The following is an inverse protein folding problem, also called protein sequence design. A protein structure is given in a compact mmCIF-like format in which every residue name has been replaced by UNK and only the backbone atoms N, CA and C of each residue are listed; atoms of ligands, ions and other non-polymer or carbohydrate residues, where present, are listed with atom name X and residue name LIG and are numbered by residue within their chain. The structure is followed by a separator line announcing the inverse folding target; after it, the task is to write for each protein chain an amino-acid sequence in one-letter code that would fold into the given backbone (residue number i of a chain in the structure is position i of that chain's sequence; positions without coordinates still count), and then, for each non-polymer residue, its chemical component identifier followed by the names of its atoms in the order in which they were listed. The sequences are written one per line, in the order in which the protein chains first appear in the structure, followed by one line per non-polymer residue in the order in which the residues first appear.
data_IF_711374775424
#
_entry.id   IF_711374775424
#
_cell.length_a   1.000
_cell.length_b   1.000
_cell.length_c   1.000
_cell.angle_alpha   90.00
_cell.angle_beta   90.00
_cell.angle_gamma   90.00
#
_symmetry.space_group_name_H-M   'P 1'
#
loop_
_entity.id
_entity.type
_entity.pdbx_description
1 polymer ?
#
# COMPACT_ATOMS: atom_id res chain seq x y z
N UNK A 1 -13.94 7.57 -15.73
CA UNK A 1 -14.02 8.84 -15.09
C UNK A 1 -15.48 9.16 -14.67
N UNK A 2 -16.26 7.80 -14.16
CA UNK A 2 -18.20 8.52 -13.76
C UNK A 2 -17.55 9.93 -12.60
N UNK A 3 -17.00 9.30 -11.36
CA UNK A 3 -17.13 10.69 -10.63
C UNK A 3 -16.57 11.56 -11.19
N UNK A 4 -15.58 12.49 -12.00
CA UNK A 4 -15.17 13.18 -12.17
C UNK A 4 -16.29 13.67 -13.04
N UNK A 5 -17.11 13.03 -13.89
CA UNK A 5 -17.83 13.60 -14.84
C UNK A 5 -19.06 14.39 -13.71
N UNK A 6 -19.93 13.66 -12.96
CA UNK A 6 -20.51 13.79 -11.39
C UNK A 6 -20.07 15.19 -10.96
N UNK A 7 -18.90 14.76 -10.65
CA UNK A 7 -18.62 16.55 -9.75
C UNK A 7 -18.55 17.73 -10.79
N UNK A 8 -17.76 17.59 -11.90
CA UNK A 8 -17.80 18.56 -12.84
C UNK A 8 -18.99 19.11 -13.01
N UNK A 9 -20.53 17.99 -13.46
CA UNK A 9 -21.62 18.55 -13.81
C UNK A 9 -22.27 19.56 -12.35
N UNK A 10 -21.98 18.39 -11.01
CA UNK A 10 -22.44 19.53 -9.73
C UNK A 10 -21.88 20.66 -9.67
N UNK A 11 -20.55 20.71 -9.72
CA UNK A 11 -19.91 22.28 -9.50
C UNK A 11 -19.97 23.03 -10.60
N UNK A 12 -20.69 22.50 -12.14
CA UNK A 12 -20.33 23.30 -13.23
C UNK A 12 -19.08 23.88 -13.85
N UNK A 13 -17.78 22.91 -13.73
CA UNK A 13 -16.69 22.59 -13.94
C UNK A 13 -16.38 21.57 -14.83
N UNK A 14 -14.82 21.98 -15.97
CA UNK A 14 -14.85 21.47 -16.18
C UNK A 14 -12.99 21.06 -16.13
N UNK A 15 -12.69 19.87 -16.95
CA UNK A 15 -11.13 19.60 -16.53
C UNK A 15 -11.15 18.15 -15.75
N UNK A 16 -9.65 17.70 -15.24
CA UNK A 16 -9.60 16.77 -14.58
C UNK A 16 -9.46 17.34 -12.93
N UNK A 17 -10.04 16.46 -12.15
CA UNK A 17 -9.77 16.55 -10.77
C UNK A 17 -8.85 15.72 -10.20
N UNK A 18 -8.26 15.09 -10.96
CA UNK A 18 -6.90 14.37 -10.53
C UNK A 18 -5.50 14.63 -11.28
N UNK A 19 -4.43 14.60 -10.17
CA UNK A 19 -3.28 15.13 -10.30
C UNK A 19 -2.84 14.49 -11.31
N UNK A 20 -2.80 13.31 -11.58
CA UNK A 20 -2.26 12.30 -12.86
C UNK A 20 -2.92 10.97 -12.67
N UNK A 21 -2.13 9.66 -13.19
CA UNK A 21 -2.70 8.22 -12.88
C UNK A 21 -2.11 8.02 -11.97
N UNK A 22 -3.63 7.26 -11.25
CA UNK A 22 -3.15 6.40 -10.08
C UNK A 22 -1.82 5.55 -10.13
N UNK A 23 -1.26 4.93 -9.03
CA UNK A 23 -0.06 4.15 -8.94
C UNK A 23 -0.45 2.85 -8.09
N UNK A 24 -0.06 1.71 -8.39
CA UNK A 24 -0.48 0.16 -8.02
C UNK A 24 0.75 -0.71 -8.33
N UNK A 25 0.92 -1.21 -6.94
CA UNK A 25 1.53 -2.29 -7.06
C UNK A 25 1.21 -3.16 -6.36
N UNK A 26 1.64 -4.41 -6.68
CA UNK A 26 1.09 -5.80 -6.06
C UNK A 26 2.24 -5.90 -4.54
N UNK A 27 1.32 -6.44 -3.91
CA UNK A 27 1.59 -6.49 -1.95
C UNK A 27 1.42 -7.79 -1.71
N UNK A 28 2.71 -8.04 -0.71
CA UNK A 28 2.53 -9.77 -0.79
C UNK A 28 1.61 -9.59 0.83
N UNK A 29 0.52 -10.33 0.94
CA UNK A 29 -1.00 -10.00 2.09
C UNK A 29 0.16 -10.41 3.32
N UNK A 30 0.64 -11.60 3.21
CA UNK A 30 1.04 -12.83 4.61
C UNK A 30 2.15 -11.75 5.53
N UNK A 31 2.89 -11.21 4.71
CA UNK A 31 4.12 -10.22 4.83
C UNK A 31 4.19 -9.16 5.36
N UNK A 32 3.07 -8.68 4.86
CA UNK A 32 3.24 -7.11 4.79
C UNK A 32 1.96 -6.11 5.02
N UNK A 33 0.78 -6.96 5.46
CA UNK A 33 -0.66 -6.52 5.31
C UNK A 33 -0.99 -5.51 6.05
N UNK A 34 -0.72 -5.92 7.23
CA UNK A 34 -0.65 -4.83 8.48
C UNK A 34 0.27 -3.73 8.72
N UNK A 35 1.43 -4.17 8.03
CA UNK A 35 2.11 -2.78 7.60
C UNK A 35 1.43 -1.78 6.65
N UNK A 36 0.72 -2.34 5.64
CA UNK A 36 0.25 -1.28 4.55
C UNK A 36 -0.84 -0.59 5.23
N UNK A 37 -2.01 -1.40 6.06
CA UNK A 37 -2.89 -0.67 7.21
C UNK A 37 -2.36 0.30 7.81
N UNK A 38 -1.23 0.04 8.83
CA UNK A 38 -1.26 1.31 9.37
C UNK A 38 0.10 2.33 8.38
N UNK A 39 0.32 2.02 7.68
CA UNK A 39 1.11 2.97 6.24
C UNK A 39 -0.12 3.72 6.02
N UNK A 40 -1.64 3.59 5.25
CA UNK A 40 -2.68 3.96 4.96
C UNK A 40 -3.48 4.88 6.06
N UNK A 41 -3.61 4.22 7.59
CA UNK A 41 -4.23 4.42 8.51
C UNK A 41 -3.35 5.91 9.21
N UNK A 42 -2.24 6.02 9.36
CA UNK A 42 -1.19 6.85 9.53
C UNK A 42 -0.88 8.11 8.73
N UNK A 43 -1.35 8.08 7.46
CA UNK A 43 -1.29 9.16 6.49
C UNK A 43 -2.04 10.44 6.86
N UNK A 44 -2.85 10.68 7.46
CA UNK A 44 -3.57 12.27 7.87
C UNK A 44 -2.95 12.42 9.21
N UNK A 45 -2.04 11.53 9.94
CA UNK A 45 -1.22 11.69 10.94
C UNK A 45 0.32 12.40 10.54
N UNK A 46 0.40 11.93 9.36
CA UNK A 46 1.50 12.30 8.60
C UNK A 46 1.74 13.92 8.27
N UNK A 47 0.23 13.96 7.13
CA UNK A 47 -0.36 14.85 6.15
C UNK A 47 -0.60 16.16 7.80
N UNK A 48 -0.18 16.14 9.38
CA UNK A 48 -0.92 17.31 10.20
C UNK A 48 -2.42 17.38 10.04
N UNK A 49 -3.04 16.51 9.56
CA UNK A 49 -4.62 16.61 9.68
C UNK A 49 -5.34 16.24 11.17
N UNK A 50 -4.55 15.44 11.95
CA UNK A 50 -4.81 15.02 13.06
C UNK A 50 -4.03 14.47 13.92
N UNK A 51 -3.99 14.16 15.46
CA UNK A 51 -2.65 13.95 16.15
C UNK A 51 -2.66 12.73 15.81
N UNK A 52 -3.98 11.55 16.35
CA UNK A 52 -3.98 10.34 16.63
C UNK A 52 -4.69 9.80 15.05
N UNK A 53 -4.26 8.55 14.73
CA UNK A 53 -5.55 7.74 13.90
C UNK A 53 -6.47 7.63 13.78
N UNK A 54 -6.94 7.44 15.28
CA UNK A 54 -8.44 7.42 15.78
C UNK A 54 -9.58 8.03 15.27
N UNK A 55 -8.70 9.68 15.45
CA UNK A 55 -9.63 10.97 15.15
C UNK A 55 -9.68 11.51 13.72
N UNK A 56 -9.51 10.29 12.70
CA UNK A 56 -9.41 10.40 11.53
C UNK A 56 -10.57 9.28 10.66
N UNK A 57 -11.83 10.24 10.49
CA UNK A 57 -13.20 9.22 10.24
C UNK A 57 -13.31 8.39 9.31
N UNK A 58 -12.73 9.01 7.88
CA UNK A 58 -11.94 8.25 6.96
C UNK A 58 -11.41 7.46 6.54
N UNK A 59 -11.19 6.79 7.30
CA UNK A 59 -10.35 5.26 7.53
C UNK A 59 -10.77 4.18 8.28
N UNK A 60 -10.17 3.13 8.05
CA UNK A 60 -10.71 1.86 8.42
C UNK A 60 -10.09 1.73 9.76
N UNK A 61 -9.60 2.77 10.10
CA UNK A 61 -8.70 2.55 11.63
C UNK A 61 -10.14 2.31 12.94
N UNK A 62 -10.90 3.40 12.44
CA UNK A 62 -11.92 2.99 14.00
C UNK A 62 -12.54 1.94 13.82
N UNK A 63 -13.28 1.37 13.09
CA UNK A 63 -13.40 -0.27 12.52
C UNK A 63 -12.45 -0.88 13.31
N UNK A 64 -10.84 -1.29 12.90
CA UNK A 64 -9.82 -2.17 12.74
C UNK A 64 -9.71 -1.91 14.60
N UNK A 65 -9.86 -1.03 14.96
CA UNK A 65 -8.62 -0.59 16.32
C UNK A 65 -9.92 -0.34 17.35
N UNK A 66 -10.84 0.38 17.02
CA UNK A 66 -12.00 0.97 18.06
C UNK A 66 -13.34 0.13 17.86
N UNK A 67 -13.61 -0.25 17.11
CA UNK A 67 -14.66 -1.75 16.87
C UNK A 67 -15.79 -0.86 16.53
N UNK A 68 -15.94 0.11 16.03
CA UNK A 68 -16.96 0.81 15.80
C UNK A 68 -17.28 0.16 13.87
N UNK A 69 -19.01 -0.16 14.11
CA UNK A 69 -19.44 -0.59 13.26
C UNK A 69 -19.61 0.48 11.92
N UNK A 70 -18.98 -0.48 10.50
CA UNK A 70 -18.86 0.06 9.27
C UNK A 70 -19.71 -1.14 8.15
N UNK A 71 -20.48 -0.61 7.55
CA UNK A 71 -21.17 -1.77 6.73
C UNK A 71 -19.96 -1.98 5.13
N UNK A 72 -19.06 -1.14 4.79
CA UNK A 72 -18.35 -0.92 3.69
C UNK A 72 -17.16 -1.36 3.88
N UNK A 73 -16.87 -2.20 5.06
CA UNK A 73 -15.57 -2.95 5.60
C UNK A 73 -16.25 -4.15 5.23
N UNK A 74 -15.21 -5.39 4.47
CA UNK A 74 -15.06 -6.61 4.77
C UNK A 74 -14.01 -6.82 4.99
N UNK A 75 -13.70 -7.52 5.94
CA UNK A 75 -12.88 -7.82 6.58
C UNK A 75 -12.00 -9.24 5.95
N UNK A 76 -10.67 -8.62 6.42
CA UNK A 76 -9.33 -9.59 5.30
C UNK A 76 -9.15 -11.16 6.38
N UNK A 77 -8.99 -12.18 5.58
CA UNK A 77 -8.68 -13.45 6.58
C UNK A 77 -7.48 -13.22 7.49
N UNK A 78 -6.55 -12.42 7.12
CA UNK A 78 -5.66 -12.10 7.88
C UNK A 78 -5.99 -11.32 9.58
N UNK A 79 -6.79 -10.11 8.86
CA UNK A 79 -7.79 -9.61 10.06
C UNK A 79 -8.31 -10.46 11.21
N UNK A 80 -9.19 -11.47 10.19
CA UNK A 80 -10.17 -12.56 10.88
C UNK A 80 -9.20 -13.55 11.82
N UNK A 81 -8.34 -13.38 11.53
CA UNK A 81 -7.40 -14.68 12.09
C UNK A 81 -6.52 -13.54 13.61
N UNK A 82 -6.48 -12.29 13.66
CA UNK A 82 -6.21 -11.59 15.09
C UNK A 82 -6.94 -11.96 15.97
N UNK A 83 -8.37 -12.78 15.93
CA UNK A 83 -9.34 -12.91 17.11
C UNK A 83 -10.91 -13.62 16.71
N UNK A 84 -10.94 -14.44 17.78
CA UNK A 84 -12.68 -14.89 17.16
C UNK A 84 -13.44 -13.71 17.61
N UNK A 85 -13.27 -13.33 18.18
CA UNK A 85 -14.48 -11.74 18.77
C UNK A 85 -14.28 -10.54 18.16
N UNK A 86 -14.66 -9.68 17.75
CA UNK A 86 -14.16 -8.34 17.21
C UNK A 86 -13.48 -7.44 18.42
N UNK A 87 -13.56 -7.59 19.63
CA UNK A 87 -12.98 -7.47 20.96
C UNK A 87 -11.45 -7.72 20.88
N UNK A 88 -11.34 -8.72 20.52
CA UNK A 88 -9.97 -9.34 20.62
C UNK A 88 -9.53 -9.00 19.18
N UNK A 89 -9.83 -8.69 18.19
CA UNK A 89 -9.27 -8.13 16.61
C UNK A 89 -8.77 -7.31 16.77
N UNK A 90 -10.00 -6.23 17.63
CA UNK A 90 -9.19 -5.05 17.83
C UNK A 90 -7.93 -4.49 18.53
N UNK A 91 -8.35 -5.64 19.78
CA UNK A 91 -6.77 -5.82 20.90
C UNK A 91 -5.66 -5.77 20.30
N UNK A 92 -5.77 -7.29 19.50
CA UNK A 92 -4.66 -7.78 18.82
C UNK A 92 -3.80 -6.71 17.62
N UNK A 93 -4.99 -6.27 16.44
CA UNK A 93 -4.80 -5.00 15.68
C UNK A 93 -4.32 -3.53 16.52
N UNK A 94 -4.77 -3.24 17.63
CA UNK A 94 -3.89 -1.69 18.03
C UNK A 94 -2.38 -2.36 19.02
N UNK A 95 -2.23 -4.02 19.35
CA UNK A 95 -1.08 -4.25 19.52
C UNK A 95 -0.04 -4.13 18.68
N UNK A 96 -0.28 -4.59 17.46
CA UNK A 96 0.22 -4.90 16.31
C UNK A 96 0.60 -2.98 15.88
N UNK A 97 0.08 -2.18 16.06
CA UNK A 97 -0.44 -1.06 15.54
C UNK A 97 1.11 -0.22 16.00
N UNK A 98 1.17 -0.42 17.92
CA UNK A 98 2.35 0.00 18.83
C UNK A 98 3.53 -0.76 17.86
N UNK A 99 3.59 -1.59 17.98
CA UNK A 99 4.77 -2.32 17.82
C UNK A 99 5.32 -2.50 16.25
N UNK A 100 5.06 -2.18 14.92
CA UNK A 100 5.09 -2.26 13.88
C UNK A 100 5.83 -1.00 13.92
N UNK A 101 7.42 -0.89 13.35
CA UNK A 101 8.08 0.21 12.81
C UNK A 101 7.95 0.21 11.85
N UNK A 102 6.94 1.11 11.35
CA UNK A 102 6.78 1.64 9.65
C UNK A 102 7.83 2.49 8.51
N UNK A 103 8.89 2.95 9.70
CA UNK A 103 9.43 3.98 8.87
C UNK A 103 9.93 3.30 7.66
N UNK A 104 11.21 2.60 8.37
CA UNK A 104 11.48 1.55 6.95
C UNK A 104 10.96 1.19 6.03
N UNK A 105 9.52 0.44 6.47
CA UNK A 105 8.55 -0.54 5.31
C UNK A 105 8.06 0.71 4.74
N UNK A 106 7.46 1.75 5.40
CA UNK A 106 6.58 3.13 3.97
C UNK A 106 7.99 3.08 3.14
N UNK A 107 9.01 3.58 3.43
CA UNK A 107 9.84 3.96 2.02
C UNK A 107 10.21 2.80 1.21
N UNK A 108 9.85 1.32 1.38
CA UNK A 108 10.28 0.39 0.75
C UNK A 108 8.40 0.36 -0.47
N UNK A 109 7.07 0.23 0.49
CA UNK A 109 6.20 0.86 0.22
C UNK A 109 6.12 1.76 -0.91
N UNK A 110 6.85 2.91 -0.61
CA UNK A 110 6.74 4.07 -1.42
C UNK A 110 7.61 4.30 -2.67
N UNK A 111 8.67 3.26 -2.68
CA UNK A 111 9.56 3.04 -3.71
C UNK A 111 8.94 2.26 -4.82
N UNK A 112 8.08 1.05 -4.00
CA UNK A 112 7.96 0.33 -4.94
C UNK A 112 6.63 0.34 -5.80
N UNK A 113 5.74 1.28 -5.19
CA UNK A 113 4.44 2.01 -5.71
C UNK A 113 4.85 3.23 -6.72
N UNK A 114 5.73 3.94 -6.63
CA UNK A 114 6.66 4.78 -7.57
C UNK A 114 7.59 4.07 -8.86
N UNK A 115 8.31 3.23 -8.53
CA UNK A 115 8.33 2.16 -9.33
C UNK A 115 7.53 1.29 -10.50
N UNK A 116 6.56 1.35 -9.76
CA UNK A 116 5.44 -0.25 -10.32
C UNK A 116 6.11 -1.20 -10.30
N UNK A 117 6.90 -1.61 -9.24
CA UNK A 117 7.44 -3.18 -8.49
C UNK A 117 6.52 -3.76 -7.41
N UNK A 118 6.89 -4.87 -7.47
CA UNK A 118 5.63 -5.66 -6.50
C UNK A 118 6.62 -5.64 -4.97
N UNK A 119 5.11 -4.78 -4.24
CA UNK A 119 6.30 -5.22 -2.55
C UNK A 119 5.60 -6.47 -1.89
N UNK A 120 7.28 -7.36 -2.20
CA UNK A 120 7.37 -8.15 -1.29
C UNK A 120 8.51 -9.49 -1.01
N UNK A 121 8.75 -10.15 -0.23
CA UNK A 121 10.12 -11.09 -0.25
C UNK A 121 10.43 -11.30 -1.58
N UNK A 122 11.44 -11.80 -1.83
CA UNK A 122 12.19 -12.68 -2.91
C UNK A 122 11.24 -13.59 -3.05
N UNK A 123 10.97 -14.81 -2.54
CA UNK A 123 9.96 -15.79 -2.85
C UNK A 123 8.64 -14.93 -3.24
N UNK A 124 8.33 -13.96 -3.01
CA UNK A 124 7.02 -13.50 -3.44
C UNK A 124 7.74 -13.00 -4.51
N UNK A 125 8.24 -12.28 -5.03
CA UNK A 125 9.04 -11.55 -6.48
C UNK A 125 9.24 -13.11 -7.30
N UNK A 126 9.77 -13.65 -7.03
CA UNK A 126 9.93 -15.22 -8.01
C UNK A 126 8.55 -15.96 -8.37
N UNK A 127 7.39 -15.90 -7.60
CA UNK A 127 5.93 -16.41 -7.24
C UNK A 127 5.20 -15.50 -8.52
N UNK A 128 5.71 -14.25 -8.49
CA UNK A 128 4.48 -13.14 -9.16
C UNK A 128 4.82 -13.13 -10.48
N UNK A 129 6.84 -12.82 -10.75
CA UNK A 129 7.26 -13.28 -12.23
C UNK A 129 7.06 -14.36 -12.57
N UNK A 130 6.61 -15.52 -12.46
CA UNK A 130 6.24 -16.97 -12.58
C UNK A 130 4.44 -16.78 -12.90
N UNK A 131 3.91 -15.99 -12.45
CA UNK A 131 2.68 -15.62 -12.63
C UNK A 131 2.46 -14.83 -13.75
N UNK A 132 2.91 -13.85 -13.75
CA UNK A 132 2.45 -12.46 -14.64
C UNK A 132 3.40 -12.68 -15.97
N UNK A 133 4.46 -13.47 -16.00
CA UNK A 133 5.73 -13.35 -17.22
C UNK A 133 6.01 -12.07 -17.37
N UNK A 134 6.52 -11.22 -16.19
CA UNK A 134 6.74 -10.15 -16.05
C UNK A 134 7.86 -9.69 -15.49
N UNK A 135 8.84 -9.11 -15.48
CA UNK A 135 9.89 -8.42 -14.10
C UNK A 135 9.00 -7.78 -13.07
N UNK A 136 9.19 -8.42 -12.05
CA UNK A 136 8.95 -7.77 -10.51
C UNK A 136 9.71 -6.68 -9.76
N UNK A 137 10.73 -6.33 -10.73
CA UNK A 137 11.64 -5.37 -9.87
C UNK A 137 11.81 -4.22 -11.51
N UNK A 138 12.35 -3.40 -11.08
CA UNK A 138 13.19 -2.65 -12.10
C UNK A 138 14.66 -2.86 -12.04
N UNK A 139 14.61 -3.08 -13.47
CA UNK A 139 16.17 -3.88 -13.64
C UNK A 139 17.00 -2.17 -14.24
N UNK A 140 18.17 -1.76 -13.91
CA UNK A 140 18.06 -0.96 -14.42
C UNK A 140 18.59 -0.57 -15.47
N UNK A 141 18.19 0.82 -16.00
CA UNK A 141 17.81 0.75 -17.58
C UNK A 141 19.61 1.23 -18.32
N UNK A 142 19.55 0.60 -18.83
CA UNK A 142 21.17 0.64 -19.37
C UNK A 142 22.05 -0.41 -18.18
N UNK A 143 22.84 -1.50 -19.23
CA UNK A 143 23.75 -1.91 -18.77
C UNK A 143 25.17 -1.30 -18.18
N UNK A 144 25.92 -1.72 -17.37
CA UNK A 144 26.96 -1.14 -16.58
C UNK A 144 28.20 -1.12 -18.24
N UNK A 145 28.02 0.26 -18.85
CA UNK A 145 28.63 0.39 -20.21
C UNK A 145 30.17 0.15 -19.83
N UNK A 146 30.33 0.32 -18.58
CA UNK A 146 31.43 0.46 -18.24
C UNK A 146 32.55 -1.03 -17.46
N UNK A 147 31.30 -1.86 -17.47
CA UNK A 147 31.44 -2.99 -16.86
C UNK A 147 32.69 -4.18 -17.75
N UNK A 148 33.93 -4.81 -17.32
CA UNK A 148 34.01 -5.64 -18.57
C UNK A 148 33.32 -6.62 -19.95
N UNK A 149 31.92 -7.22 -18.82
CA UNK A 149 31.21 -7.34 -19.56
C UNK A 149 30.92 -6.76 -20.72
N UNK A 150 30.60 -5.68 -20.77
CA UNK A 150 30.19 -5.17 -21.55
C UNK A 150 31.29 -4.50 -22.54
N UNK A 151 32.21 -4.05 -22.06
CA UNK A 151 33.18 -3.72 -23.27
C UNK A 151 33.64 -5.41 -23.71
N UNK A 152 33.65 -6.06 -23.52
CA UNK A 152 34.14 -7.20 -24.22
C UNK A 152 33.07 -8.22 -25.21
N UNK A 153 32.09 -7.26 -25.35
CA UNK A 153 31.03 -7.46 -26.60
C UNK A 153 31.13 -7.24 -27.80
N UNK A 154 31.71 -5.95 -27.73
CA UNK A 154 32.30 -5.60 -28.91
C UNK A 154 33.47 -5.96 -29.45
N UNK A 155 33.50 -7.24 -29.96
CA UNK A 155 34.83 -8.06 -30.33
C UNK A 155 34.13 -8.79 -31.94
#
# INVERSE_FOLDING_TARGET
NRYVRYFNSLHKRTGTIWEGRYKSCLVDSDSYLFSLYKYIEMNPVKASMVNNASEYPWSSYPYNALGEPDKLITEHNLYTALGKTSELRCHSYKGLFERLDIDQQRKQITKATLAGEVFGNDRFHKKISLLVNRATRLCSHGGDRKSESYKNQAG
#
